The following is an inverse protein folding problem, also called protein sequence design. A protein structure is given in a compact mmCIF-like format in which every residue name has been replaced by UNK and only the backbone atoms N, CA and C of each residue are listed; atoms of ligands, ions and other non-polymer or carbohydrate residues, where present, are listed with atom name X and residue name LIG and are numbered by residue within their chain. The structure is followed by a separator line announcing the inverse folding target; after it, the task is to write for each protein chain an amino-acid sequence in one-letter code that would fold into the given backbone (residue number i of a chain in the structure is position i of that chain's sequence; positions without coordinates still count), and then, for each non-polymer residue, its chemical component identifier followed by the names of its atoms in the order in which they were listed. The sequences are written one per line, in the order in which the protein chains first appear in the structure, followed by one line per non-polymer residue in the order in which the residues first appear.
data_IF_010048082222
#
_entry.id   IF_010048082222
#
_cell.length_a   1.000
_cell.length_b   1.000
_cell.length_c   1.000
_cell.angle_alpha   90.00
_cell.angle_beta   90.00
_cell.angle_gamma   90.00
#
_symmetry.space_group_name_H-M   'P 1'
#
loop_
_entity.id
_entity.type
_entity.pdbx_description
1 polymer ?
#
# COMPACT_ATOMS: atom_id res chain seq x y z
N UNK A 1 -29.04 49.61 11.55
CA UNK A 1 -29.57 48.05 11.91
C UNK A 1 -29.20 47.29 10.78
N UNK A 2 -28.90 46.21 11.25
CA UNK A 2 -27.93 45.00 11.97
C UNK A 2 -27.64 43.93 11.62
N UNK A 3 -26.19 43.18 10.55
CA UNK A 3 -25.83 42.29 10.48
C UNK A 3 -26.95 41.29 9.73
N UNK A 4 -25.80 40.26 8.55
CA UNK A 4 -25.47 39.52 9.05
C UNK A 4 -23.92 38.87 8.01
N UNK A 5 -23.06 37.92 8.24
CA UNK A 5 -22.12 37.79 7.71
C UNK A 5 -22.05 36.22 7.30
N UNK A 6 -21.33 36.08 6.30
CA UNK A 6 -21.31 34.82 5.56
C UNK A 6 -20.33 33.74 6.70
N UNK A 7 -20.65 31.86 6.10
CA UNK A 7 -19.88 31.58 5.18
C UNK A 7 -20.04 30.83 3.78
N UNK A 8 -19.81 30.65 3.10
CA UNK A 8 -18.09 29.98 2.57
C UNK A 8 -18.09 28.16 2.59
N UNK A 9 -18.42 27.54 1.20
CA UNK A 9 -17.36 26.36 1.19
C UNK A 9 -18.62 25.27 1.72
N UNK A 10 -18.96 24.99 0.54
CA UNK A 10 -19.38 23.14 0.72
C UNK A 10 -19.27 22.35 -0.81
N UNK A 11 -18.07 22.25 -1.15
CA UNK A 11 -17.92 21.75 -2.61
C UNK A 11 -16.39 21.05 -2.76
N UNK A 12 -15.30 21.03 -1.69
CA UNK A 12 -13.82 21.13 -1.66
C UNK A 12 -13.87 19.70 -0.94
N UNK A 13 -14.49 19.05 -0.13
CA UNK A 13 -13.79 17.76 0.50
C UNK A 13 -13.61 16.58 -0.21
N UNK A 14 -14.88 16.65 -1.15
CA UNK A 14 -14.65 14.79 -1.76
C UNK A 14 -13.51 14.92 -2.85
N UNK A 15 -13.48 16.03 -3.63
CA UNK A 15 -11.99 15.86 -4.18
C UNK A 15 -10.42 15.19 -3.73
N UNK A 16 -10.49 15.69 -2.65
CA UNK A 16 -9.32 15.71 -2.17
C UNK A 16 -8.72 14.49 -1.57
N UNK A 17 -9.99 13.51 -1.31
CA UNK A 17 -9.60 12.01 -0.85
C UNK A 17 -9.35 11.09 -2.20
N UNK A 18 -10.04 11.60 -3.29
CA UNK A 18 -9.97 10.78 -3.87
C UNK A 18 -8.91 10.54 -4.83
N UNK A 19 -7.98 11.56 -4.74
CA UNK A 19 -6.78 12.23 -5.36
C UNK A 19 -5.56 11.51 -4.56
N UNK A 20 -5.57 11.35 -3.56
CA UNK A 20 -4.55 10.78 -2.26
C UNK A 20 -4.69 9.22 -2.90
N UNK A 21 -5.96 8.50 -2.84
CA UNK A 21 -5.66 7.42 -3.14
C UNK A 21 -5.16 7.10 -4.34
N UNK A 22 -5.54 7.49 -5.53
CA UNK A 22 -4.95 7.39 -7.07
C UNK A 22 -3.36 7.65 -7.01
N UNK A 23 -2.87 8.63 -6.70
CA UNK A 23 -1.49 8.96 -6.31
C UNK A 23 -0.66 7.57 -5.33
N UNK A 24 -1.53 6.93 -4.28
CA UNK A 24 -0.41 6.22 -3.42
C UNK A 24 -0.66 4.72 -4.35
N UNK A 25 -1.37 4.41 -4.72
CA UNK A 25 -1.97 3.18 -5.94
C UNK A 25 -0.55 3.13 -7.35
N UNK A 26 -0.60 4.24 -7.62
CA UNK A 26 0.16 4.60 -8.46
C UNK A 26 2.10 4.65 -8.18
N UNK A 27 2.07 5.11 -7.17
CA UNK A 27 3.36 4.97 -6.50
C UNK A 27 3.67 3.45 -5.98
N UNK A 28 3.07 3.15 -5.68
CA UNK A 28 2.84 1.78 -4.64
C UNK A 28 2.82 0.06 -5.90
N UNK A 29 2.29 0.67 -7.07
CA UNK A 29 2.33 -0.03 -8.06
C UNK A 29 4.08 -0.21 -8.80
N UNK A 30 4.17 1.45 -9.08
CA UNK A 30 5.74 1.14 -9.47
C UNK A 30 6.88 0.75 -8.28
N UNK A 31 6.68 0.71 -7.18
CA UNK A 31 7.63 -0.13 -6.40
C UNK A 31 7.13 -1.66 -6.73
N UNK A 32 6.29 -2.01 -6.60
CA UNK A 32 5.85 -3.53 -6.69
C UNK A 32 6.39 -4.17 -7.95
N UNK A 33 6.13 -2.98 -9.20
CA UNK A 33 6.68 -3.69 -10.32
C UNK A 33 8.29 -3.70 -10.34
N UNK A 34 9.00 -2.57 -9.62
CA UNK A 34 10.35 -2.84 -9.48
C UNK A 34 10.94 -3.70 -8.70
N UNK A 35 10.49 -3.85 -8.28
CA UNK A 35 10.89 -4.61 -6.61
C UNK A 35 10.32 -5.95 -6.23
N UNK A 36 9.15 -5.69 -5.78
CA UNK A 36 8.40 -6.78 -5.13
C UNK A 36 7.64 -7.89 -6.00
N UNK A 37 7.87 -7.40 -7.09
CA UNK A 37 6.91 -8.62 -8.45
C UNK A 37 8.11 -9.58 -8.53
N UNK A 38 9.74 -9.30 -8.42
CA UNK A 38 11.07 -10.62 -8.91
C UNK A 38 10.34 -11.70 -7.76
N UNK A 39 9.75 -11.80 -6.56
CA UNK A 39 9.47 -12.44 -5.82
C UNK A 39 8.35 -13.01 -6.09
N UNK A 40 6.94 -11.74 -5.39
CA UNK A 40 5.60 -11.98 -5.48
C UNK A 40 4.78 -12.42 -7.06
N UNK A 41 5.36 -12.04 -7.70
CA UNK A 41 4.61 -12.23 -9.17
C UNK A 41 4.63 -13.71 -9.29
N UNK A 42 5.27 -14.68 -9.24
CA UNK A 42 5.45 -16.30 -9.12
C UNK A 42 5.37 -16.86 -7.93
N UNK A 43 5.36 -16.55 -6.84
CA UNK A 43 6.12 -16.90 -5.46
C UNK A 43 7.39 -17.33 -5.01
N UNK A 44 8.43 -16.76 -5.73
CA UNK A 44 9.78 -17.27 -5.80
C UNK A 44 9.45 -17.67 -4.03
N UNK A 45 10.58 -18.76 -3.65
CA UNK A 45 10.84 -18.80 -2.61
C UNK A 45 9.55 -19.05 -1.08
N UNK A 46 8.14 -19.40 -2.04
CA UNK A 46 7.21 -19.40 -0.91
C UNK A 46 6.84 -18.00 -0.55
N UNK A 47 7.24 -16.79 -1.15
CA UNK A 47 6.50 -15.79 -1.08
C UNK A 47 4.85 -16.09 -1.75
N UNK A 48 3.63 -14.78 -0.78
CA UNK A 48 2.62 -15.02 -1.71
C UNK A 48 2.78 -14.08 -2.79
N UNK A 49 1.71 -14.88 -3.22
CA UNK A 49 1.75 -14.83 -5.13
C UNK A 49 0.93 -13.41 -5.16
N UNK A 50 1.22 -12.31 -5.74
CA UNK A 50 0.47 -11.50 -5.89
C UNK A 50 -1.02 -11.35 -6.64
N UNK A 51 -2.08 -10.71 -6.13
CA UNK A 51 -3.51 -11.43 -6.51
C UNK A 51 -3.97 -12.97 -6.14
N UNK A 52 -3.55 -13.53 -5.23
CA UNK A 52 -3.81 -14.39 -4.96
C UNK A 52 -4.41 -14.52 -3.63
N UNK A 53 -6.14 -14.86 -3.56
CA UNK A 53 -6.58 -14.00 -2.29
C UNK A 53 -6.41 -15.33 -1.38
N UNK A 54 -5.87 -16.95 -1.73
CA UNK A 54 -5.53 -17.76 -0.48
C UNK A 54 -4.03 -17.65 0.12
N UNK A 55 -3.46 -16.85 -0.82
CA UNK A 55 -2.04 -16.69 0.13
C UNK A 55 -2.67 -15.35 0.93
N UNK A 56 -3.10 -14.60 0.30
CA UNK A 56 -3.17 -13.23 1.16
C UNK A 56 -3.99 -13.16 2.23
N UNK A 57 -5.33 -14.26 1.81
CA UNK A 57 -6.19 -14.10 3.62
C UNK A 57 -5.33 -13.90 4.47
N UNK A 58 -5.14 -14.71 4.83
CA UNK A 58 -4.55 -15.23 6.14
C UNK A 58 -3.31 -14.28 6.86
N UNK A 59 -2.46 -13.53 5.53
CA UNK A 59 -1.77 -12.23 6.05
C UNK A 59 -2.83 -10.99 6.14
N UNK A 60 -3.30 -11.07 5.12
CA UNK A 60 -4.61 -9.65 5.75
C UNK A 60 -5.39 -9.59 7.05
N UNK A 61 -5.32 -10.90 7.46
CA UNK A 61 -6.15 -11.45 9.00
C UNK A 61 -5.63 -10.50 9.71
N UNK A 62 -3.75 -10.77 9.93
CA UNK A 62 -3.03 -10.00 10.72
C UNK A 62 -3.00 -8.51 11.22
N UNK A 63 -3.53 -7.74 10.45
CA UNK A 63 -3.67 -6.44 9.55
C UNK A 63 -2.40 -5.73 9.19
N UNK A 64 -2.79 -4.39 9.01
CA UNK A 64 -2.08 -3.72 7.86
C UNK A 64 -0.69 -3.56 8.44
N UNK A 65 -0.93 -2.99 9.90
CA UNK A 65 0.24 -2.80 10.67
C UNK A 65 2.07 -3.66 10.71
N UNK A 66 0.94 -5.14 10.93
CA UNK A 66 1.97 -6.31 10.50
C UNK A 66 2.75 -6.59 9.39
N UNK A 67 2.25 -6.24 8.25
CA UNK A 67 1.95 -6.33 6.88
C UNK A 67 3.56 -5.29 6.47
N UNK A 68 2.80 -4.06 7.32
CA UNK A 68 4.17 -2.89 7.14
C UNK A 68 5.66 -3.11 7.90
N UNK A 69 5.57 -3.87 8.79
CA UNK A 69 6.58 -3.92 9.84
C UNK A 69 7.39 -5.22 9.35
N UNK A 70 6.47 -6.26 8.52
CA UNK A 70 7.15 -7.38 7.76
C UNK A 70 8.12 -6.74 6.61
N UNK A 71 7.10 -6.09 5.74
CA UNK A 71 7.88 -5.66 4.72
C UNK A 71 9.18 -4.41 4.70
N UNK A 72 8.80 -3.78 5.44
CA UNK A 72 10.43 -2.99 6.23
C UNK A 72 11.09 -3.85 6.85
N UNK A 73 11.04 -5.22 7.78
CA UNK A 73 11.99 -5.70 8.75
C UNK A 73 12.72 -6.71 7.98
N UNK A 74 11.91 -7.02 7.15
CA UNK A 74 11.45 -8.62 6.57
C UNK A 74 11.10 -9.60 7.17
N UNK A 75 10.80 -11.02 6.14
CA UNK A 75 10.66 -11.62 7.20
C UNK A 75 11.27 -13.02 6.26
N UNK A 76 11.64 -13.95 6.95
CA UNK A 76 12.24 -15.42 6.28
C UNK A 76 13.08 -15.04 5.22
N UNK A 77 12.52 -15.66 3.57
CA UNK A 77 13.15 -15.28 2.90
C UNK A 77 13.31 -14.11 2.03
N UNK A 78 12.02 -13.05 2.61
CA UNK A 78 11.94 -11.76 2.26
C UNK A 78 12.74 -10.60 3.08
N UNK A 79 13.66 -10.17 1.98
CA UNK A 79 14.31 -9.05 2.48
C UNK A 79 14.24 -7.86 3.12
N UNK A 80 14.45 -7.00 4.09
CA UNK A 80 14.46 -5.94 4.75
C UNK A 80 14.42 -5.26 3.29
N UNK A 81 12.99 -4.01 3.61
CA UNK A 81 12.71 -3.22 2.59
C UNK A 81 12.29 -3.89 1.37
N UNK A 82 12.18 -5.08 0.68
CA UNK A 82 11.49 -5.83 -0.15
C UNK A 82 12.83 -5.92 -0.75
N UNK A 83 13.87 -5.48 -0.28
CA UNK A 83 15.73 -5.66 -1.42
C UNK A 83 15.61 -3.96 -1.72
N UNK A 84 14.71 -3.08 -1.72
CA UNK A 84 15.07 -1.85 -1.82
C UNK A 84 16.05 -1.00 -0.94
N UNK A 85 16.83 -0.87 -0.78
CA UNK A 85 17.87 -0.36 0.37
C UNK A 85 17.59 0.83 0.39
N UNK A 86 17.52 1.64 -0.23
CA UNK A 86 17.18 3.36 -0.19
C UNK A 86 15.49 3.76 -0.43
N UNK A 87 14.22 2.69 -0.12
CA UNK A 87 13.19 2.51 0.04
C UNK A 87 12.77 3.75 1.13
N UNK A 88 12.07 4.25 1.11
CA UNK A 88 11.13 5.21 2.39
C UNK A 88 10.34 4.37 3.24
N UNK A 89 9.15 4.90 4.16
CA UNK A 89 8.23 4.31 4.94
C UNK A 89 7.07 4.06 3.58
N UNK A 90 7.03 5.32 3.12
CA UNK A 90 6.14 5.76 1.98
C UNK A 90 5.83 4.69 1.18
N UNK A 91 7.56 4.70 0.30
CA UNK A 91 7.21 3.73 -0.72
C UNK A 91 6.80 2.11 -0.41
N UNK A 92 7.42 1.47 0.34
CA UNK A 92 7.31 0.53 1.51
C UNK A 92 5.81 0.37 1.35
N UNK A 93 5.03 1.41 2.39
CA UNK A 93 3.87 1.29 3.02
C UNK A 93 2.56 1.53 1.92
N UNK A 94 3.42 2.11 0.56
CA UNK A 94 2.07 2.18 -0.84
C UNK A 94 2.39 0.56 -1.35
N UNK A 95 3.37 0.07 -1.40
CA UNK A 95 3.55 -1.10 -2.18
C UNK A 95 2.81 -2.00 -1.54
N UNK A 96 2.53 -2.16 0.00
CA UNK A 96 1.77 -3.14 0.65
C UNK A 96 0.54 -2.80 0.66
N UNK A 97 0.15 -1.34 0.65
CA UNK A 97 -1.24 -1.11 -0.08
C UNK A 97 -1.49 -1.54 -1.13
N UNK A 98 -0.87 -1.34 -2.08
CA UNK A 98 -1.51 -2.09 -3.50
C UNK A 98 -1.35 -3.41 -3.80
N UNK A 99 -0.15 -4.23 -3.11
CA UNK A 99 -0.23 -5.83 -2.81
C UNK A 99 -1.52 -6.61 -2.11
N UNK A 100 -2.19 -5.55 -1.09
CA UNK A 100 -3.29 -5.82 -0.27
C UNK A 100 -4.83 -5.72 -1.21
N UNK A 101 -4.65 -4.31 -2.01
CA UNK A 101 -5.71 -4.26 -2.53
C UNK A 101 -6.02 -4.97 -3.73
N UNK A 102 -4.83 -5.21 -4.30
CA UNK A 102 -5.16 -6.23 -5.63
C UNK A 102 -5.78 -7.79 -5.08
N UNK A 103 -4.88 -7.55 -3.59
CA UNK A 103 -5.09 -9.52 -3.26
C UNK A 103 -6.48 -9.69 -2.41
N UNK A 104 -7.43 -9.27 -2.43
CA UNK A 104 -8.74 -8.95 -1.86
C UNK A 104 -9.05 -7.99 -0.54
N UNK A 105 -8.09 -7.09 -0.11
CA UNK A 105 -8.03 -6.59 1.21
C UNK A 105 -8.44 -4.95 0.75
#
# INVERSE_FOLDING_TARGET
MQKIIAPVIIAGLLAVAIYRVSTTNSQGQAVYKNHCSACHAQGVAGAPRFRDKDDWAPRIAKGIDALYAAAWNGLGGMPPKGGKQDASEDDIKSAVDYMVSESGG
#
